data_IF_786323573033
#
_entry.id   IF_786323573033
#
_cell.length_a   1.000
_cell.length_b   1.000
_cell.length_c   1.000
_cell.angle_alpha   90.00
_cell.angle_beta   90.00
_cell.angle_gamma   90.00
#
_symmetry.space_group_name_H-M   'P 1'
#
loop_
_entity.id
_entity.type
_entity.pdbx_description
1 polymer ?
#
# COMPACT_ATOMS: atom_id res chain seq x y z
N UNK A 1 -31.05 8.15 57.25
CA UNK A 1 -30.12 7.42 57.55
C UNK A 1 -30.81 6.25 57.02
N UNK A 2 -29.76 4.93 56.48
CA UNK A 2 -28.75 4.23 56.04
C UNK A 2 -28.93 4.32 54.29
N UNK A 3 -27.51 4.07 53.77
CA UNK A 3 -26.21 3.56 53.66
C UNK A 3 -25.83 3.26 52.08
N UNK A 4 -25.16 3.94 51.68
CA UNK A 4 -24.76 4.22 50.27
C UNK A 4 -23.49 3.16 50.00
N UNK A 5 -23.94 1.81 49.09
CA UNK A 5 -23.12 0.77 48.80
C UNK A 5 -22.46 1.63 47.72
N UNK A 6 -21.07 1.70 47.41
CA UNK A 6 -20.27 2.15 46.80
C UNK A 6 -19.96 0.65 46.00
N UNK A 7 -20.63 0.63 44.68
CA UNK A 7 -20.16 -0.47 43.41
C UNK A 7 -18.83 -0.12 43.05
N UNK A 8 -17.72 -0.46 43.41
CA UNK A 8 -16.25 -1.09 42.89
C UNK A 8 -16.15 -1.96 41.26
N UNK A 9 -16.41 -1.32 40.58
CA UNK A 9 -15.62 -2.73 39.77
C UNK A 9 -14.32 -2.72 39.84
N UNK A 10 -13.95 -4.47 39.71
CA UNK A 10 -13.10 -5.16 39.53
C UNK A 10 -12.64 -4.83 38.36
N UNK A 11 -10.86 -4.24 38.48
CA UNK A 11 -10.46 -4.03 37.04
C UNK A 11 -9.87 -5.67 36.72
N UNK A 12 -10.23 -6.58 35.80
CA UNK A 12 -9.42 -7.75 35.54
C UNK A 12 -8.35 -7.44 34.82
N UNK A 13 -6.75 -7.26 35.48
CA UNK A 13 -5.81 -7.43 34.81
C UNK A 13 -5.47 -8.46 33.54
N UNK A 14 -5.70 -8.36 32.71
CA UNK A 14 -5.68 -8.46 31.07
C UNK A 14 -3.95 -8.31 31.22
N UNK A 15 -3.35 -9.68 30.86
CA UNK A 15 -1.30 -9.60 31.22
C UNK A 15 -1.36 -9.17 29.65
N UNK A 16 -0.73 -8.10 29.07
CA UNK A 16 -0.37 -8.27 27.64
C UNK A 16 0.01 -9.68 26.57
N UNK A 17 -0.25 -9.60 26.11
CA UNK A 17 0.41 -10.97 25.03
C UNK A 17 1.90 -10.77 25.06
N UNK A 18 2.64 -11.25 24.73
CA UNK A 18 3.82 -10.78 23.72
C UNK A 18 4.12 -10.58 22.45
N UNK A 19 4.38 -9.52 22.05
CA UNK A 19 4.37 -9.27 21.06
C UNK A 19 5.45 -10.43 20.16
N UNK A 20 4.44 -10.73 19.03
CA UNK A 20 5.40 -11.94 18.32
C UNK A 20 6.76 -11.40 17.60
N UNK A 21 7.67 -11.65 18.19
CA UNK A 21 8.93 -11.54 17.34
C UNK A 21 8.81 -12.25 16.29
N UNK A 22 9.23 -11.71 14.80
CA UNK A 22 8.90 -12.61 13.37
C UNK A 22 9.30 -13.92 13.45
N UNK A 23 8.24 -14.74 13.03
CA UNK A 23 9.03 -16.18 13.54
C UNK A 23 9.89 -16.06 11.56
N UNK A 24 10.99 -16.93 12.35
CA UNK A 24 12.11 -17.34 11.19
C UNK A 24 11.36 -17.58 9.61
N UNK A 25 11.61 -16.63 8.71
CA UNK A 25 10.84 -16.67 7.76
C UNK A 25 11.52 -17.97 6.90
N UNK A 26 10.51 -19.33 7.10
CA UNK A 26 10.67 -20.78 5.95
C UNK A 26 10.98 -20.04 4.56
N UNK A 27 11.92 -19.70 3.42
CA UNK A 27 11.79 -19.66 2.17
C UNK A 27 11.26 -20.37 1.37
N UNK A 28 9.87 -20.10 1.32
CA UNK A 28 8.93 -20.63 0.64
C UNK A 28 9.12 -20.16 -1.08
N UNK A 29 9.17 -20.67 -1.81
CA UNK A 29 9.55 -20.21 -2.94
C UNK A 29 8.36 -19.87 -3.86
N UNK A 30 7.83 -19.99 -5.79
CA UNK A 30 7.22 -19.78 -6.21
C UNK A 30 6.34 -21.29 -6.05
N UNK A 31 6.80 -22.07 -5.75
CA UNK A 31 5.81 -23.28 -5.98
C UNK A 31 4.43 -23.28 -4.93
N UNK A 32 5.01 -22.10 -3.84
CA UNK A 32 3.95 -21.58 -2.71
C UNK A 32 2.77 -20.99 -2.79
N UNK A 33 2.85 -20.44 -3.59
CA UNK A 33 1.70 -19.07 -4.08
C UNK A 33 0.91 -20.47 -5.34
N UNK A 34 1.81 -20.65 -6.61
CA UNK A 34 0.72 -21.89 -7.28
C UNK A 34 0.36 -22.71 -6.45
N UNK A 35 0.30 -23.17 -5.18
CA UNK A 35 -0.29 -24.40 -3.97
C UNK A 35 -1.05 -23.73 -3.53
N UNK A 36 -1.25 -22.27 -2.99
CA UNK A 36 -2.13 -21.85 -2.49
C UNK A 36 -3.14 -21.40 -3.14
N UNK A 37 -2.87 -20.84 -4.84
CA UNK A 37 -4.09 -20.68 -5.59
C UNK A 37 -4.92 -22.12 -5.82
N UNK A 38 -3.51 -23.47 -6.11
CA UNK A 38 -4.40 -24.29 -6.32
C UNK A 38 -5.21 -24.70 -4.83
N UNK A 39 -5.03 -24.62 -3.76
CA UNK A 39 -5.25 -25.05 -2.44
C UNK A 39 -6.56 -24.31 -2.37
N UNK A 40 -6.91 -23.27 -2.71
CA UNK A 40 -7.90 -22.25 -2.20
C UNK A 40 -8.90 -22.59 -3.70
N UNK A 41 -8.85 -23.08 -4.86
CA UNK A 41 -9.83 -23.26 -6.15
C UNK A 41 -10.87 -24.47 -5.01
N UNK A 42 -9.89 -25.29 -4.66
CA UNK A 42 -11.53 -26.37 -3.92
C UNK A 42 -11.83 -25.97 -2.93
N UNK A 43 -11.82 -24.49 -2.36
CA UNK A 43 -12.89 -24.10 -1.44
C UNK A 43 -13.43 -23.09 -1.28
N UNK A 44 -12.82 -22.17 -2.65
CA UNK A 44 -13.44 -20.74 -3.23
C UNK A 44 -14.63 -20.91 -2.77
N UNK A 45 -15.54 -19.38 -2.45
CA UNK A 45 -16.62 -19.01 -2.55
C UNK A 45 -16.68 -18.21 -3.61
N UNK A 46 -16.98 -19.24 -4.80
CA UNK A 46 -17.21 -18.87 -6.20
C UNK A 46 -18.17 -17.19 -7.08
N UNK A 47 -18.76 -17.30 -5.98
CA UNK A 47 -19.53 -15.97 -6.29
C UNK A 47 -19.28 -14.64 -5.63
N UNK A 48 -17.97 -14.18 -4.88
CA UNK A 48 -17.45 -12.96 -4.35
C UNK A 48 -15.82 -13.34 -4.98
N UNK A 49 -15.66 -12.08 -4.69
CA UNK A 49 -14.18 -11.90 -4.96
C UNK A 49 -13.75 -10.34 -4.54
N UNK A 50 -12.48 -10.18 -4.62
CA UNK A 50 -11.94 -9.24 -3.71
C UNK A 50 -11.01 -8.41 -5.83
N UNK A 51 -11.44 -7.29 -5.67
CA UNK A 51 -11.03 -6.77 -6.90
C UNK A 51 -10.04 -5.92 -6.97
N UNK A 52 -9.22 -5.62 -7.83
CA UNK A 52 -7.85 -4.41 -7.85
C UNK A 52 -8.19 -3.95 -8.96
N UNK A 53 -7.42 -2.82 -9.44
CA UNK A 53 -7.02 -2.04 -10.91
C UNK A 53 -5.71 -2.27 -10.63
N UNK A 54 -4.94 -2.44 -11.47
CA UNK A 54 -3.65 -1.69 -11.98
C UNK A 54 -3.93 -1.32 -13.30
N UNK A 55 -3.48 0.21 -13.57
CA UNK A 55 -3.66 0.76 -14.87
C UNK A 55 -2.23 1.02 -15.46
N UNK A 56 -0.94 0.68 -15.46
CA UNK A 56 0.46 0.10 -15.37
C UNK A 56 1.06 -0.58 -14.90
N UNK A 57 2.34 -1.12 -15.21
CA UNK A 57 3.23 -1.62 -14.79
C UNK A 57 3.89 -1.47 -13.40
N UNK A 58 3.80 -0.43 -12.93
CA UNK A 58 4.31 -0.14 -12.12
C UNK A 58 2.99 -0.21 -10.75
N UNK A 59 1.77 -0.03 -11.03
CA UNK A 59 0.82 -0.20 -10.16
C UNK A 59 0.38 -1.91 -10.19
N UNK A 60 0.82 -2.62 -11.30
CA UNK A 60 1.02 -4.37 -10.97
C UNK A 60 2.12 -4.54 -10.10
N UNK A 61 2.97 -4.30 -9.68
CA UNK A 61 3.68 -4.34 -8.36
C UNK A 61 3.12 -4.09 -7.36
N UNK A 62 2.26 -3.51 -6.86
CA UNK A 62 1.00 -3.48 -5.88
C UNK A 62 0.24 -4.51 -5.87
N UNK A 63 -0.44 -4.36 -7.05
CA UNK A 63 -1.85 -5.34 -7.22
C UNK A 63 -0.73 -6.72 -6.85
N UNK A 64 0.07 -7.67 -7.29
CA UNK A 64 1.34 -8.23 -7.47
C UNK A 64 0.87 -8.37 -5.47
N UNK A 65 1.68 -7.51 -4.68
CA UNK A 65 1.77 -8.20 -3.58
C UNK A 65 1.09 -7.73 -2.58
N UNK A 66 -0.71 -6.89 -3.10
CA UNK A 66 -2.21 -7.16 -2.63
C UNK A 66 -2.56 -8.47 -2.79
N UNK A 67 -2.89 -9.04 -3.86
CA UNK A 67 -3.11 -10.36 -3.98
C UNK A 67 -2.59 -11.69 -3.37
N UNK A 68 -0.67 -11.37 -2.96
CA UNK A 68 -0.19 -12.38 -2.55
C UNK A 68 -0.52 -12.34 -0.79
N UNK A 69 -0.72 -11.18 -0.44
CA UNK A 69 -0.84 -11.12 0.77
C UNK A 69 -2.56 -11.48 1.22
N UNK A 70 -3.49 -11.50 0.74
CA UNK A 70 -4.64 -11.75 0.39
C UNK A 70 -4.73 -13.36 0.76
N UNK A 71 -3.62 -13.64 -0.36
CA UNK A 71 -3.07 -15.41 -0.40
C UNK A 71 -2.77 -16.08 0.88
N UNK A 72 -1.64 -15.33 1.70
CA UNK A 72 -1.39 -15.43 2.93
C UNK A 72 -1.65 -14.99 3.86
N UNK A 73 -3.13 -14.45 3.74
CA UNK A 73 -3.90 -14.52 5.37
C UNK A 73 -5.11 -15.35 4.56
N UNK A 74 -4.97 -16.49 4.11
CA UNK A 74 -5.78 -17.60 3.98
C UNK A 74 -7.09 -16.79 3.66
N UNK A 75 -7.55 -16.37 2.26
CA UNK A 75 -8.76 -15.45 1.77
C UNK A 75 -9.40 -16.98 1.65
N UNK A 76 -10.75 -17.12 1.27
CA UNK A 76 -10.72 -18.31 0.66
C UNK A 76 -12.15 -17.59 -0.57
N UNK A 77 -12.06 -16.27 -0.96
CA UNK A 77 -12.42 -15.55 -2.41
C UNK A 77 -11.49 -15.54 -3.15
N UNK A 78 -12.14 -15.03 -4.51
CA UNK A 78 -11.50 -15.14 -5.59
C UNK A 78 -11.21 -14.01 -5.62
N UNK A 79 -9.81 -13.89 -6.23
CA UNK A 79 -8.87 -12.54 -6.85
C UNK A 79 -8.92 -12.06 -8.13
N UNK A 80 -9.35 -11.35 -8.80
CA UNK A 80 -10.00 -10.71 -9.87
C UNK A 80 -8.38 -8.77 -9.83
N UNK A 81 -8.53 -8.74 -10.80
CA UNK A 81 -7.38 -7.95 -11.59
C UNK A 81 -7.96 -7.20 -12.63
N UNK A 82 -8.72 -5.65 -13.01
CA UNK A 82 -8.87 -5.00 -13.69
C UNK A 82 -7.63 -4.26 -14.24
N UNK A 83 -7.04 -4.58 -15.59
CA UNK A 83 -5.93 -3.84 -15.84
C UNK A 83 -6.36 -2.91 -17.14
N UNK A 84 -6.09 -2.41 -17.59
CA UNK A 84 -5.64 -1.20 -18.72
C UNK A 84 -4.78 -1.74 -19.97
N UNK A 85 -5.23 -0.85 -20.79
CA UNK A 85 -4.03 -1.27 -22.39
C UNK A 85 -2.41 -1.09 -21.96
N UNK A 86 -1.88 -0.20 -20.99
CA UNK A 86 -0.76 0.55 -20.71
C UNK A 86 -0.13 -0.97 -19.71
N UNK A 87 -0.60 -1.23 -19.49
CA UNK A 87 -0.05 -3.12 -18.32
C UNK A 87 0.47 -3.71 -19.30
N UNK A 88 1.93 -4.13 -19.58
CA UNK A 88 2.54 -4.86 -20.77
C UNK A 88 1.99 -6.46 -20.35
N UNK A 89 2.26 -6.97 -21.38
CA UNK A 89 2.24 -8.86 -21.30
C UNK A 89 3.06 -9.65 -20.38
N UNK A 90 4.27 -9.23 -20.28
CA UNK A 90 5.03 -9.69 -19.03
C UNK A 90 4.30 -9.69 -18.20
N UNK A 91 3.99 -8.55 -17.60
CA UNK A 91 3.16 -8.07 -16.40
C UNK A 91 1.82 -8.42 -16.14
N UNK A 92 0.59 -8.75 -17.08
CA UNK A 92 -0.12 -9.37 -17.27
C UNK A 92 -0.07 -10.74 -16.89
N UNK A 93 0.63 -12.08 -17.76
CA UNK A 93 1.09 -12.93 -17.40
C UNK A 93 1.60 -12.87 -16.26
N UNK A 94 2.26 -12.37 -15.41
CA UNK A 94 2.34 -12.61 -14.15
C UNK A 94 1.46 -12.16 -12.90
N UNK A 95 0.50 -11.44 -13.42
CA UNK A 95 -0.96 -11.42 -12.62
C UNK A 95 -1.66 -12.73 -12.65
N UNK A 96 -1.78 -13.43 -13.82
CA UNK A 96 -2.46 -14.54 -14.23
C UNK A 96 -2.08 -15.87 -13.03
N UNK A 97 -0.95 -15.48 -12.52
CA UNK A 97 -0.28 -16.48 -11.94
C UNK A 97 -0.58 -16.13 -9.80
N UNK A 98 -1.35 -15.17 -9.65
CA UNK A 98 -1.68 -14.47 -8.12
C UNK A 98 -3.54 -14.51 -8.47
N UNK A 99 -3.60 -13.95 -9.11
CA UNK A 99 -5.11 -13.62 -9.66
C UNK A 99 -5.82 -14.97 -10.38
N UNK A 100 -7.03 -14.90 -9.93
CA UNK A 100 -7.61 -15.83 -10.60
C UNK A 100 -8.46 -14.92 -11.94
N UNK A 101 -8.85 -14.37 -11.99
CA UNK A 101 -9.42 -13.24 -12.88
C UNK A 101 -8.43 -12.40 -13.11
N UNK A 102 -8.16 -12.01 -15.06
CA UNK A 102 -6.96 -10.63 -15.13
C UNK A 102 -8.14 -10.47 -16.32
N UNK A 103 -8.84 -9.11 -16.34
CA UNK A 103 -9.73 -8.81 -17.23
C UNK A 103 -9.17 -7.17 -17.88
N UNK A 104 -9.06 -6.98 -18.89
CA UNK A 104 -8.81 -5.64 -19.71
C UNK A 104 -10.05 -5.07 -19.65
N UNK A 105 -10.02 -3.86 -19.09
CA UNK A 105 -10.79 -2.51 -19.51
C UNK A 105 -10.10 -1.45 -19.87
N UNK A 106 -11.20 -0.58 -20.37
CA UNK A 106 -11.22 0.43 -20.94
C UNK A 106 -10.82 1.62 -20.12
N UNK A 107 -9.36 3.09 -20.55
CA UNK A 107 -9.39 3.63 -19.40
C UNK A 107 -10.72 5.16 -19.44
N UNK A 108 -11.06 5.35 -17.98
CA UNK A 108 -11.99 6.44 -17.86
C UNK A 108 -11.30 7.64 -17.20
N UNK A 109 -11.55 8.76 -17.99
CA UNK A 109 -10.66 9.81 -17.22
C UNK A 109 -11.25 10.73 -17.55
N UNK A 110 -11.31 11.40 -15.80
CA UNK A 110 -12.66 12.57 -15.47
C UNK A 110 -11.98 13.61 -16.86
N UNK A 111 -10.86 13.70 -16.81
CA UNK A 111 -10.03 15.31 -17.60
C UNK A 111 -10.66 16.24 -16.86
N UNK A 112 -10.70 16.44 -15.38
CA UNK A 112 -10.80 17.43 -14.84
C UNK A 112 -9.47 18.05 -13.77
N UNK A 113 -8.64 18.57 -14.66
CA UNK A 113 -7.58 19.20 -14.32
C UNK A 113 -7.78 20.23 -13.09
N UNK A 114 -8.71 21.05 -13.43
CA UNK A 114 -8.98 22.45 -12.50
C UNK A 114 -8.83 21.29 -10.78
N UNK A 115 -9.82 20.49 -10.49
CA UNK A 115 -9.98 20.11 -9.31
C UNK A 115 -8.94 19.12 -8.93
N UNK A 116 -8.12 18.13 -9.75
CA UNK A 116 -6.60 17.73 -9.91
C UNK A 116 -5.70 18.52 -9.55
N UNK A 117 -5.45 19.62 -10.12
CA UNK A 117 -5.18 20.82 -9.26
C UNK A 117 -4.76 20.67 -8.00
N UNK A 118 -5.99 20.81 -7.43
CA UNK A 118 -5.70 21.59 -5.80
C UNK A 118 -5.69 20.08 -5.52
N UNK A 119 -5.98 19.23 -5.93
CA UNK A 119 -4.98 17.61 -4.96
C UNK A 119 -3.87 17.45 -5.59
N UNK A 120 -3.01 18.51 -6.41
CA UNK A 120 -1.74 18.57 -6.73
C UNK A 120 -1.33 16.75 -7.08
N UNK A 121 -2.02 16.31 -7.56
CA UNK A 121 -2.28 14.81 -7.98
C UNK A 121 -3.12 14.67 -9.34
N UNK A 122 -2.41 15.34 -10.58
CA UNK A 122 -3.40 15.26 -12.07
C UNK A 122 -3.40 13.62 -12.30
N UNK A 123 -2.43 12.99 -12.07
CA UNK A 123 -2.41 11.32 -12.32
C UNK A 123 -3.78 10.46 -11.62
N UNK A 124 -4.34 11.14 -10.99
CA UNK A 124 -5.66 10.61 -10.32
C UNK A 124 -7.02 10.58 -11.30
N UNK A 125 -6.99 11.07 -12.46
CA UNK A 125 -7.71 11.89 -13.22
C UNK A 125 -8.26 10.25 -14.00
N UNK A 126 -6.97 8.94 -14.03
CA UNK A 126 -7.67 7.98 -14.34
C UNK A 126 -8.18 7.48 -13.71
N UNK A 127 -8.34 7.20 -12.59
CA UNK A 127 -9.01 6.64 -11.34
C UNK A 127 -10.73 6.51 -11.82
N UNK A 128 -11.28 6.87 -12.24
CA UNK A 128 -12.48 6.77 -13.00
C UNK A 128 -12.91 5.35 -13.22
N UNK A 129 -11.69 4.89 -14.25
CA UNK A 129 -11.76 3.49 -14.41
C UNK A 129 -12.09 2.36 -13.47
N UNK A 130 -11.64 3.03 -11.99
CA UNK A 130 -12.49 1.64 -11.08
C UNK A 130 -13.77 1.32 -11.30
N UNK A 131 -14.63 2.23 -11.63
CA UNK A 131 -15.84 2.38 -12.32
C UNK A 131 -16.58 1.30 -12.85
N UNK A 132 -15.49 0.46 -13.65
CA UNK A 132 -15.65 -0.96 -14.47
C UNK A 132 -15.40 -1.98 -13.31
N UNK A 133 -15.65 -1.81 -12.18
CA UNK A 133 -15.96 -2.70 -11.19
C UNK A 133 -17.37 -3.26 -10.96
N UNK A 134 -17.95 -2.52 -11.08
CA UNK A 134 -19.74 -2.89 -11.31
C UNK A 134 -19.47 -3.88 -12.30
N UNK A 135 -19.08 -3.69 -13.31
CA UNK A 135 -19.69 -4.36 -14.40
C UNK A 135 -19.50 -5.94 -14.24
N UNK A 136 -18.75 -6.05 -12.57
CA UNK A 136 -18.33 -7.69 -12.31
C UNK A 136 -19.80 -8.19 -12.23
N UNK A 137 -20.65 -8.54 -12.66
CA UNK A 137 -21.80 -9.19 -12.63
C UNK A 137 -22.01 -10.81 -12.50
N UNK A 138 -20.68 -11.39 -12.69
CA UNK A 138 -20.34 -12.50 -12.41
C UNK A 138 -20.43 -13.09 -10.87
N UNK A 139 -20.04 -11.63 -10.35
CA UNK A 139 -20.19 -11.67 -8.35
C UNK A 139 -21.46 -11.42 -7.85
N UNK A 140 -21.96 -12.11 -7.10
CA UNK A 140 -23.00 -11.62 -6.17
C UNK A 140 -22.75 -10.38 -5.06
N UNK A 141 -21.33 -10.62 -4.89
CA UNK A 141 -20.51 -9.56 -4.24
C UNK A 141 -19.09 -9.29 -4.09
N UNK A 142 -18.66 -8.19 -4.08
CA UNK A 142 -17.25 -7.67 -4.09
C UNK A 142 -16.36 -6.97 -2.85
N UNK A 143 -15.25 -7.02 -2.96
CA UNK A 143 -14.67 -5.98 -1.85
C UNK A 143 -13.58 -5.26 -3.33
N UNK A 144 -13.70 -3.97 -3.42
CA UNK A 144 -12.57 -3.67 -3.85
C UNK A 144 -11.56 -2.75 -2.81
N UNK A 145 -10.35 -2.70 -3.52
CA UNK A 145 -8.98 -3.17 -3.11
C UNK A 145 -7.76 -2.14 -3.77
N UNK A 146 -7.92 -0.87 -3.54
CA UNK A 146 -6.54 -0.12 -4.15
C UNK A 146 -5.60 -0.89 -4.20
N UNK A 147 -4.54 -0.95 -5.25
CA UNK A 147 -3.08 -1.49 -5.57
C UNK A 147 -1.91 -1.55 -4.41
N UNK A 148 -2.21 -0.45 -3.84
CA UNK A 148 -1.44 0.17 -3.31
C UNK A 148 -1.78 -0.30 -1.82
N UNK A 149 -2.67 -0.93 -1.47
CA UNK A 149 -3.03 -1.63 0.29
C UNK A 149 -2.14 -3.09 0.22
N UNK A 150 -2.39 -3.47 1.54
CA UNK A 150 -1.79 -4.42 1.83
C UNK A 150 -2.69 -5.17 3.25
N UNK A 151 -2.55 -6.68 2.68
CA UNK A 151 -3.16 -7.46 3.99
C UNK A 151 -2.37 -7.95 4.40
N UNK A 152 -2.98 -7.83 6.15
CA UNK A 152 -1.85 -8.50 6.73
C UNK A 152 -2.91 -9.18 8.07
N UNK A 153 -3.98 -9.39 7.81
CA UNK A 153 -5.13 -10.78 8.33
C UNK A 153 -5.63 -11.05 7.58
N UNK A 154 -6.45 -12.50 7.50
CA UNK A 154 -7.57 -12.30 6.75
C UNK A 154 -8.60 -11.36 7.68
N UNK A 155 -9.60 -10.83 6.53
CA UNK A 155 -10.66 -10.11 5.90
C UNK A 155 -11.98 -10.72 5.22
N UNK A 156 -12.33 -12.05 5.37
CA UNK A 156 -13.50 -12.56 4.51
C UNK A 156 -14.76 -11.97 5.05
N UNK A 157 -14.86 -11.29 6.06
CA UNK A 157 -15.76 -11.19 7.27
C UNK A 157 -16.67 -9.74 6.32
N UNK A 158 -15.58 -9.09 5.51
CA UNK A 158 -16.19 -7.64 4.67
C UNK A 158 -17.17 -8.50 3.48
N UNK A 159 -17.11 -9.55 3.27
CA UNK A 159 -18.40 -9.71 2.60
C UNK A 159 -19.47 -10.17 3.11
N UNK A 160 -20.08 -9.90 4.73
CA UNK A 160 -21.00 -9.90 5.23
C UNK A 160 -21.77 -8.18 5.00
N UNK A 161 -20.58 -7.38 5.10
CA UNK A 161 -21.36 -6.28 4.97
C UNK A 161 -22.32 -5.74 3.90
N UNK A 162 -23.03 -4.85 3.82
CA UNK A 162 -23.85 -4.27 2.70
C UNK A 162 -22.89 -3.06 1.47
N UNK A 163 -23.86 -2.99 0.72
CA UNK A 163 -23.07 -1.70 -0.35
C UNK A 163 -23.88 -0.60 0.07
N UNK A 164 -23.08 0.34 0.02
CA UNK A 164 -21.43 0.45 0.15
C UNK A 164 -21.04 0.91 1.58
N UNK A 165 -20.08 -0.01 1.65
CA UNK A 165 -19.21 -0.68 2.41
C UNK A 165 -17.96 0.12 3.00
N UNK A 166 -17.50 1.16 3.49
CA UNK A 166 -15.89 1.63 3.75
C UNK A 166 -15.33 2.64 4.91
N UNK A 167 -14.35 2.86 4.94
CA UNK A 167 -13.41 3.18 5.79
C UNK A 167 -13.81 4.95 5.78
N UNK A 168 -13.95 5.57 7.07
CA UNK A 168 -13.72 6.98 6.93
C UNK A 168 -12.23 7.57 6.34
N UNK A 169 -12.21 8.42 5.74
CA UNK A 169 -11.64 9.36 5.07
C UNK A 169 -10.65 10.06 6.14
N UNK A 170 -8.98 9.33 5.95
CA UNK A 170 -8.23 10.42 7.67
C UNK A 170 -8.41 12.03 7.10
N UNK A 171 -8.45 12.45 6.16
CA UNK A 171 -8.72 14.03 5.89
C UNK A 171 -9.81 14.66 6.29
N UNK A 172 -10.69 13.86 5.82
CA UNK A 172 -12.63 14.35 6.09
C UNK A 172 -13.38 13.20 6.52
N UNK A 173 -13.10 12.81 7.17
CA UNK A 173 -14.17 11.59 8.10
C UNK A 173 -15.78 11.64 7.96
N UNK A 174 -16.13 12.90 7.48
CA UNK A 174 -17.66 12.41 6.90
C UNK A 174 -17.69 12.18 4.98
N UNK A 175 -16.96 11.63 4.86
CA UNK A 175 -16.11 10.94 3.40
C UNK A 175 -15.84 9.88 3.88
N UNK A 176 -16.05 8.87 3.49
CA UNK A 176 -15.22 7.52 3.13
C UNK A 176 -14.18 7.74 2.22
N UNK A 177 -13.25 6.83 2.29
CA UNK A 177 -11.80 7.04 1.52
C UNK A 177 -12.63 5.40 0.84
N UNK A 178 -11.79 5.72 -0.41
CA UNK A 178 -12.48 4.81 -2.03
C UNK A 178 -11.47 3.85 -2.58
N UNK A 179 -10.68 3.66 -1.25
CA UNK A 179 -9.32 2.29 -1.41
C UNK A 179 -9.56 1.30 -1.21
N UNK A 180 -10.60 0.97 -0.01
CA UNK A 180 -11.52 -0.35 0.56
C UNK A 180 -12.77 -0.32 0.95
N UNK A 181 -13.79 -0.89 -0.22
CA UNK A 181 -14.84 -0.85 0.06
C UNK A 181 -15.73 -1.59 -0.26
N UNK A 182 -16.81 -2.10 0.21
CA UNK A 182 -17.99 -3.17 -0.07
C UNK A 182 -18.83 -3.15 -0.90
N UNK A 183 -19.05 -3.89 -2.23
CA UNK A 183 -20.17 -3.06 -3.05
C UNK A 183 -20.90 -4.13 -3.68
N UNK A 184 -21.76 -4.50 -4.37
CA UNK A 184 -22.69 -5.11 -5.22
C UNK A 184 -22.74 -4.88 -6.61
N UNK A 185 -21.79 -5.26 -8.15
CA UNK A 185 -21.68 -5.52 -8.96
C UNK A 185 -23.01 -5.40 -9.52
N UNK A 186 -23.40 -4.36 -10.39
CA UNK A 186 -24.73 -4.20 -11.20
C UNK A 186 -24.08 -3.60 -12.24
N UNK A 187 -24.85 -3.50 -13.65
CA UNK A 187 -24.91 -3.18 -14.55
C UNK A 187 -25.45 -1.64 -14.67
N UNK A 188 -26.87 -1.70 -13.88
CA UNK A 188 -27.32 -0.18 -14.05
C UNK A 188 -26.33 0.93 -12.72
N UNK A 189 -26.00 0.49 -11.56
CA UNK A 189 -25.20 1.24 -10.99
C UNK A 189 -24.33 1.94 -11.75
N UNK A 190 -23.24 0.89 -12.57
CA UNK A 190 -22.57 1.48 -13.30
C UNK A 190 -22.70 2.45 -14.22
N UNK A 191 -24.28 1.86 -15.31
CA UNK A 191 -24.05 3.55 -16.18
C UNK A 191 -24.93 4.70 -15.59
N UNK A 192 -25.38 4.15 -14.02
CA UNK A 192 -25.92 5.53 -13.15
C UNK A 192 -25.05 6.39 -12.76
N UNK A 193 -23.61 6.24 -12.34
CA UNK A 193 -22.30 6.06 -12.04
C UNK A 193 -21.72 6.63 -13.55
N UNK A 194 -21.70 6.19 -14.25
CA UNK A 194 -21.11 7.15 -15.61
C UNK A 194 -21.98 8.09 -16.21
N UNK A 195 -23.44 8.02 -15.90
CA UNK A 195 -24.15 9.48 -16.00
C UNK A 195 -23.93 9.83 -15.34
N UNK A 196 -23.85 9.91 -13.88
CA UNK A 196 -23.56 11.19 -12.80
C UNK A 196 -21.93 11.84 -12.80
N UNK A 197 -21.13 10.90 -13.00
CA UNK A 197 -20.03 11.21 -13.43
C UNK A 197 -19.62 12.13 -14.96
N UNK A 198 -20.80 12.07 -15.71
CA UNK A 198 -21.11 13.11 -16.84
C UNK A 198 -21.75 14.76 -16.67
N UNK A 199 -22.17 14.29 -15.77
CA UNK A 199 -23.59 15.27 -15.13
C UNK A 199 -22.87 16.16 -14.19
N UNK A 200 -22.41 15.75 -13.01
CA UNK A 200 -21.78 16.16 -12.00
C UNK A 200 -20.62 16.43 -11.91
N UNK A 201 -19.33 15.01 -12.47
CA UNK A 201 -18.43 15.47 -12.29
C UNK A 201 -18.09 14.98 -10.83
N UNK A 202 -17.02 15.27 -10.62
CA UNK A 202 -16.45 14.83 -8.79
C UNK A 202 -15.80 16.22 -8.15
N UNK A 203 -16.05 16.14 -7.08
CA UNK A 203 -15.45 17.53 -6.24
C UNK A 203 -14.19 17.45 -6.11
N UNK A 204 -13.52 16.42 -6.42
CA UNK A 204 -11.90 16.15 -6.01
C UNK A 204 -11.00 15.81 -7.59
N UNK A 205 -12.12 15.42 -8.69
CA UNK A 205 -11.68 14.91 -9.71
C UNK A 205 -11.20 13.82 -10.45
N UNK A 206 -11.13 12.93 -8.97
CA UNK A 206 -11.13 11.57 -9.13
C UNK A 206 -12.02 10.89 -8.32
N UNK A 207 -12.17 9.51 -8.51
CA UNK A 207 -13.03 8.27 -7.79
C UNK A 207 -13.82 8.65 -6.11
N UNK A 208 -12.99 9.11 -5.67
CA UNK A 208 -13.50 9.46 -4.07
C UNK A 208 -14.33 10.24 -4.27
N UNK A 209 -14.08 11.41 -4.89
CA UNK A 209 -15.28 12.11 -5.02
C UNK A 209 -16.70 12.36 -5.55
N UNK A 210 -16.62 11.70 -6.39
CA UNK A 210 -17.35 10.77 -7.32
C UNK A 210 -17.99 10.14 -6.42
N UNK A 211 -17.93 9.08 -5.93
CA UNK A 211 -18.64 7.95 -5.19
C UNK A 211 -19.00 8.28 -3.83
N UNK A 212 -18.72 9.61 -3.09
CA UNK A 212 -18.97 10.32 -2.00
C UNK A 212 -19.91 11.11 -2.79
N UNK A 213 -20.06 11.73 -3.98
CA UNK A 213 -21.36 12.39 -4.21
C UNK A 213 -22.56 11.18 -4.68
N UNK A 214 -22.43 10.38 -5.35
CA UNK A 214 -23.27 9.62 -5.43
C UNK A 214 -23.72 8.51 -4.41
N UNK A 215 -23.17 8.13 -3.07
CA UNK A 215 -23.45 7.19 -2.07
C UNK A 215 -23.47 8.33 -0.75
N UNK A 216 -24.22 9.40 -1.14
CA UNK A 216 -24.47 10.65 -0.16
C UNK A 216 -24.82 10.25 1.23
N UNK A 217 -25.33 9.30 0.95
CA UNK A 217 -26.25 8.61 2.14
C UNK A 217 -25.03 8.22 3.38
N UNK A 218 -24.06 7.42 2.87
CA UNK A 218 -23.05 6.85 3.51
C UNK A 218 -22.61 7.71 4.82
N UNK A 219 -22.59 8.88 5.17
CA UNK A 219 -22.26 9.52 6.23
C UNK A 219 -23.13 9.24 7.51
N UNK A 220 -24.42 9.78 7.43
CA UNK A 220 -25.46 9.36 8.16
C UNK A 220 -26.80 9.13 8.72
N UNK A 221 -26.40 7.64 7.53
CA UNK A 221 -27.53 6.93 7.17
C UNK A 221 -27.67 5.54 8.24
N UNK A 222 -26.58 4.73 7.84
CA UNK A 222 -26.07 2.97 8.51
C UNK A 222 -25.25 3.00 8.81
N UNK A 223 -24.92 3.58 10.47
CA UNK A 223 -23.49 3.07 10.76
C UNK A 223 -22.77 1.66 10.59
N UNK A 224 -23.96 0.65 9.71
CA UNK A 224 -23.29 -0.52 10.17
C UNK A 224 -22.35 -0.84 8.62
N UNK A 225 -22.44 0.43 7.78
CA UNK A 225 -21.64 0.72 6.32
C UNK A 225 -20.14 1.37 6.64
N UNK A 226 -20.14 1.95 8.08
CA UNK A 226 -19.15 2.19 8.53
C UNK A 226 -17.81 1.08 8.85
N UNK A 227 -16.88 1.17 8.10
CA UNK A 227 -16.04 -0.03 8.62
C UNK A 227 -14.76 0.99 9.33
N UNK A 228 -14.67 0.04 10.46
CA UNK A 228 -13.68 0.38 11.51
C UNK A 228 -12.00 0.72 10.57
N UNK A 229 -11.58 1.53 10.86
CA UNK A 229 -10.59 2.18 10.49
C UNK A 229 -9.69 1.15 10.28
N UNK A 230 -9.16 0.37 11.03
CA UNK A 230 -8.61 -0.65 10.72
C UNK A 230 -8.06 -1.79 9.43
N UNK A 231 -9.32 -1.90 8.69
CA UNK A 231 -9.49 -2.34 7.43
C UNK A 231 -9.18 -1.12 6.29
N UNK A 232 -8.87 0.37 6.50
CA UNK A 232 -8.04 1.51 5.46
C UNK A 232 -7.33 1.97 6.48
N UNK A 233 -5.80 1.36 7.19
CA UNK A 233 -5.25 2.45 7.69
C UNK A 233 -4.28 2.97 7.01
N UNK A 234 -4.07 4.23 6.86
CA UNK A 234 -3.15 5.23 6.65
C UNK A 234 -1.47 4.87 7.02
N UNK A 235 -0.91 4.46 6.47
CA UNK A 235 0.46 4.26 6.73
C UNK A 235 1.32 5.41 6.33
N UNK A 236 0.76 6.69 5.46
CA UNK A 236 1.33 8.47 5.47
C UNK A 236 0.75 9.23 6.72
N UNK A 237 -0.45 8.99 7.25
CA UNK A 237 -1.40 10.16 7.78
C UNK A 237 -0.55 11.24 8.56
N UNK A 238 -0.46 12.01 8.26
CA UNK A 238 0.41 13.09 8.89
C UNK A 238 -0.35 13.53 10.05
N UNK A 239 -1.70 12.62 10.44
CA UNK A 239 -1.94 12.59 11.93
C UNK A 239 -2.04 11.33 12.45
N UNK A 240 -1.20 10.39 12.60
CA UNK A 240 -0.90 9.65 12.98
C UNK A 240 -0.71 9.79 14.74
N UNK A 241 -2.10 9.93 15.15
CA UNK A 241 -2.45 9.50 16.69
C UNK A 241 -1.78 8.50 17.35
N UNK A 242 -0.22 9.02 17.76
CA UNK A 242 0.70 7.85 17.86
C UNK A 242 0.31 6.98 19.46
N UNK A 243 -0.68 7.92 19.94
CA UNK A 243 -1.37 6.61 21.55
C UNK A 243 -2.56 6.02 20.47
N UNK A 244 -3.24 6.76 19.87
CA UNK A 244 -4.20 5.34 19.56
C UNK A 244 -3.86 4.56 18.47
N UNK A 245 -2.71 4.44 17.54
CA UNK A 245 -1.52 3.61 16.89
C UNK A 245 -1.34 2.67 18.23
N UNK A 246 -0.46 3.05 19.14
CA UNK A 246 -0.31 2.06 20.07
C UNK A 246 -1.26 1.34 20.88
N UNK A 247 -2.22 1.95 20.82
CA UNK A 247 -3.29 1.20 21.52
C UNK A 247 -4.08 0.10 20.60
N UNK A 248 -4.44 0.01 19.61
CA UNK A 248 -5.06 -0.36 18.19
C UNK A 248 -4.12 -0.77 17.41
N UNK A 249 -3.03 -0.37 16.89
CA UNK A 249 -2.58 -0.79 15.75
C UNK A 249 -2.06 -2.57 15.36
N UNK A 250 -1.96 -2.79 16.18
CA UNK A 250 -1.57 -4.62 16.61
C UNK A 250 -3.06 -5.14 15.88
N UNK A 251 -4.36 -4.37 15.91
CA UNK A 251 -5.55 -5.38 15.13
C UNK A 251 -6.03 -4.56 13.70
N UNK A 252 -4.95 -3.62 13.49
CA UNK A 252 -4.91 -3.36 11.72
C UNK A 252 -4.61 -4.48 11.15
N UNK A 253 -5.92 -4.76 10.29
CA UNK A 253 -6.20 -5.84 9.09
C UNK A 253 -5.45 -5.30 7.57
N UNK A 254 -5.47 -4.09 7.00
CA UNK A 254 -5.76 -3.43 5.80
C UNK A 254 -4.88 -2.23 5.99
N UNK A 255 -3.37 -1.88 5.20
CA UNK A 255 -2.85 -0.99 4.97
C UNK A 255 -2.97 -0.27 3.81
N UNK A 256 -3.07 1.31 4.09
CA UNK A 256 -3.16 1.46 2.63
C UNK A 256 -1.99 2.37 2.62
N UNK A 257 -0.88 2.65 1.50
CA UNK A 257 -0.10 3.54 1.35
C UNK A 257 -0.64 4.61 0.46
N UNK A 258 -1.12 5.53 1.20
CA UNK A 258 -1.59 6.77 0.41
C UNK A 258 -0.58 7.91 0.30
N UNK A 259 -1.08 8.53 -0.81
CA UNK A 259 0.11 9.90 -1.03
C UNK A 259 0.71 9.63 -2.72
N UNK A 260 1.46 10.81 -2.37
CA UNK A 260 2.32 10.29 -4.26
C UNK A 260 3.55 9.33 -4.04
N UNK A 261 4.21 9.05 -3.37
CA UNK A 261 4.89 7.94 -2.88
C UNK A 261 4.29 6.75 -2.64
N UNK A 262 4.65 6.19 -3.79
CA UNK A 262 3.90 4.60 -3.55
C UNK A 262 5.17 3.53 -2.82
N UNK A 263 4.77 2.34 -2.44
CA UNK A 263 5.78 1.67 -1.76
C UNK A 263 7.50 0.81 -2.91
N UNK A 264 6.90 1.00 -4.37
CA UNK A 264 7.46 0.23 -5.02
C UNK A 264 8.71 1.83 -5.81
N UNK A 265 8.37 2.98 -5.40
CA UNK A 265 8.91 3.86 -5.77
C UNK A 265 10.22 4.29 -4.97
N UNK A 266 10.36 3.06 -3.96
CA UNK A 266 11.68 3.34 -3.10
C UNK A 266 12.50 2.23 -3.35
N UNK A 267 13.71 2.18 -3.12
CA UNK A 267 14.64 1.02 -3.24
C UNK A 267 14.85 0.48 -2.21
N UNK A 268 14.93 -0.91 -1.97
CA UNK A 268 15.19 -1.81 -0.81
C UNK A 268 16.92 -2.56 -0.89
N UNK A 269 17.39 -2.63 0.12
CA UNK A 269 18.49 -3.03 0.37
C UNK A 269 17.85 -4.65 0.62
N UNK A 270 18.02 -5.51 0.18
CA UNK A 270 17.54 -7.16 0.49
C UNK A 270 18.77 -7.60 1.61
N UNK A 271 19.79 -7.09 1.59
CA UNK A 271 20.99 -7.47 2.28
C UNK A 271 20.69 -6.69 3.90
N UNK A 272 20.20 -5.72 4.03
CA UNK A 272 19.77 -4.84 5.45
C UNK A 272 18.54 -5.23 5.44
N UNK A 273 17.66 -5.71 4.81
CA UNK A 273 15.96 -5.64 5.01
C UNK A 273 15.37 -4.32 4.90
N UNK A 274 16.22 -3.40 4.69
CA UNK A 274 15.52 -1.75 4.96
C UNK A 274 15.44 -0.73 3.41
N UNK A 275 14.21 -0.19 3.45
CA UNK A 275 14.49 0.47 2.27
C UNK A 275 15.64 1.58 2.13
N UNK A 276 16.02 1.64 1.47
CA UNK A 276 17.01 2.68 1.49
C UNK A 276 16.24 4.21 0.63
N UNK A 277 16.90 5.19 1.06
CA UNK A 277 16.07 6.68 0.43
C UNK A 277 15.78 6.94 2.06
N UNK A 278 14.85 8.39 2.14
CA UNK A 278 14.75 9.15 3.23
C UNK A 278 13.16 8.42 3.43
N UNK A 279 14.26 7.39 4.69
CA UNK A 279 13.50 7.19 5.73
C UNK A 279 12.95 8.29 6.86
N UNK A 280 13.49 8.89 6.79
CA UNK A 280 12.77 10.32 7.61
C UNK A 280 12.17 11.49 6.56
N UNK A 281 11.27 11.04 5.22
CA UNK A 281 9.97 11.43 5.16
C UNK A 281 9.02 11.61 6.04
N UNK A 282 8.67 12.88 6.54
CA UNK A 282 8.01 13.20 7.75
C UNK A 282 6.36 12.33 7.14
N UNK A 283 6.24 11.96 5.78
CA UNK A 283 5.01 11.78 5.86
C UNK A 283 4.83 10.25 5.79
N UNK A 284 5.94 8.94 6.32
CA UNK A 284 6.00 7.84 6.55
C UNK A 284 6.48 7.51 7.95
N UNK A 285 5.11 7.27 8.60
CA UNK A 285 4.89 7.34 9.93
C UNK A 285 5.11 5.74 10.52
N UNK A 286 4.89 4.71 9.81
CA UNK A 286 4.80 3.48 9.96
C UNK A 286 6.08 2.37 8.96
N UNK A 287 7.28 3.08 9.17
CA UNK A 287 8.29 2.52 8.34
C UNK A 287 8.42 0.63 8.28
N UNK A 288 7.89 0.00 9.38
CA UNK A 288 7.63 -1.07 9.47
C UNK A 288 6.77 -1.48 8.46
N UNK A 289 5.57 -1.14 7.56
CA UNK A 289 4.69 -1.61 7.00
C UNK A 289 4.82 -1.48 5.52
N UNK A 290 5.88 -0.15 5.10
CA UNK A 290 6.99 -0.70 4.09
C UNK A 290 7.96 -1.58 3.70
N UNK A 291 8.44 -2.10 5.36
CA UNK A 291 9.51 -2.82 4.97
C UNK A 291 8.70 -4.47 4.57
N UNK A 292 7.43 -4.38 5.74
CA UNK A 292 6.58 -5.57 5.30
C UNK A 292 6.54 -6.26 3.91
N UNK A 293 5.94 -4.63 2.99
CA UNK A 293 5.67 -4.72 1.99
C UNK A 293 6.63 -5.58 1.01
N UNK A 294 7.70 -4.67 1.05
CA UNK A 294 9.20 -5.09 0.33
C UNK A 294 9.59 -6.21 0.90
N UNK A 295 9.25 -6.88 1.97
CA UNK A 295 10.02 -8.68 2.05
C UNK A 295 8.67 -9.05 1.36
N UNK A 296 6.89 -9.35 1.28
CA UNK A 296 6.03 -9.67 0.21
C UNK A 296 7.08 -9.71 -0.79
N UNK A 297 7.30 -8.33 -1.25
CA UNK A 297 7.23 -7.95 -2.98
C UNK A 297 8.88 -9.21 -3.17
N UNK A 298 10.00 -9.10 -2.67
CA UNK A 298 11.37 -9.75 -2.87
C UNK A 298 11.03 -10.90 -2.84
N UNK A 299 10.09 -11.70 -1.93
CA UNK A 299 9.78 -13.51 -1.61
C UNK A 299 9.19 -13.84 -2.29
N UNK A 300 7.77 -13.25 -2.55
CA UNK A 300 7.07 -13.86 -3.59
C UNK A 300 6.94 -13.69 -5.06
N UNK A 301 7.18 -12.01 -4.83
CA UNK A 301 6.70 -11.19 -6.67
C UNK A 301 8.00 -11.34 -7.40
N UNK A 302 8.94 -10.67 -6.86
CA UNK A 302 10.36 -10.53 -7.65
C UNK A 302 10.90 -12.23 -8.27
N UNK A 303 10.79 -13.38 -7.73
CA UNK A 303 10.80 -15.03 -8.19
C UNK A 303 10.05 -15.29 -9.33
N UNK A 304 8.90 -14.34 -9.45
CA UNK A 304 7.53 -14.64 -10.60
C UNK A 304 8.23 -13.76 -11.63
N UNK A 305 8.59 -12.46 -11.69
CA UNK A 305 8.84 -12.04 -12.60
C UNK A 305 10.83 -12.47 -13.15
N UNK A 306 11.22 -12.82 -12.57
CA UNK A 306 12.81 -13.10 -13.04
C UNK A 306 12.69 -14.50 -13.15
N UNK A 307 11.62 -15.56 -13.34
CA UNK A 307 11.70 -16.90 -14.28
C UNK A 307 11.72 -16.35 -15.79
N UNK A 308 11.02 -15.47 -16.14
CA UNK A 308 10.30 -15.85 -17.25
C UNK A 308 11.77 -14.90 -18.16
N UNK A 309 12.91 -14.16 -17.94
CA UNK A 309 14.03 -13.96 -18.47
C UNK A 309 14.30 -14.79 -18.95
N UNK A 310 14.60 -16.39 -18.04
CA UNK A 310 14.95 -17.10 -18.53
C UNK A 310 14.45 -17.97 -19.61
N UNK A 311 13.32 -18.03 -20.02
CA UNK A 311 12.46 -18.62 -20.45
C UNK A 311 12.62 -18.28 -22.21
N UNK A 312 11.91 -16.64 -22.11
CA UNK A 312 12.28 -16.24 -23.26
C UNK A 312 14.30 -16.11 -23.76
N UNK A 313 15.36 -16.30 -23.01
CA UNK A 313 17.11 -16.46 -23.77
C UNK A 313 17.01 -17.86 -24.20
N UNK A 314 15.91 -18.57 -23.44
CA UNK A 314 16.17 -20.13 -24.19
C UNK A 314 15.11 -20.21 -25.36
N UNK A 315 13.98 -19.21 -25.53
CA UNK A 315 13.39 -19.51 -26.81
C UNK A 315 13.77 -19.28 -28.07
N UNK A 316 14.79 -17.65 -27.55
CA UNK A 316 15.79 -17.16 -28.98
C UNK A 316 16.60 -17.92 -29.29
N UNK A 317 17.64 -19.23 -28.32
CA UNK A 317 18.74 -20.09 -28.58
C UNK A 317 18.46 -21.11 -29.57
N UNK A 318 16.95 -21.76 -29.96
CA UNK A 318 16.80 -22.91 -30.12
C UNK A 318 16.32 -23.04 -31.90
N UNK A 319 16.63 -22.01 -32.72
CA UNK A 319 17.25 -22.23 -34.15
C UNK A 319 18.74 -21.99 -34.81
N UNK A 320 19.49 -22.91 -34.02
CA UNK A 320 20.67 -23.35 -34.59
C UNK A 320 21.80 -24.42 -33.82
N UNK A 321 21.36 -25.19 -34.19
CA UNK A 321 22.22 -26.69 -34.35
C UNK A 321 21.31 -28.00 -33.75
N UNK A 322 20.92 -28.83 -34.61
CA UNK A 322 20.65 -30.23 -34.20
C UNK A 322 21.98 -31.05 -34.45
N UNK A 323 22.83 -31.13 -33.54
CA UNK A 323 24.06 -32.21 -33.46
C UNK A 323 24.76 -31.92 -32.54
N UNK A 324 24.91 -32.91 -31.58
CA UNK A 324 26.01 -33.78 -30.91
C UNK A 324 25.89 -34.38 -29.79
N UNK A 325 25.52 -35.43 -29.92
CA UNK A 325 25.68 -36.75 -28.42
C UNK A 325 26.90 -36.21 -27.45
N UNK A 326 26.43 -36.29 -26.40
CA UNK A 326 26.93 -37.35 -24.91
C UNK A 326 28.38 -36.70 -24.57
N UNK A 327 28.95 -36.81 -23.51
CA UNK A 327 29.59 -37.43 -22.46
C UNK A 327 30.00 -36.92 -21.46
N UNK A 328 29.70 -37.10 -20.68
CA UNK A 328 30.63 -37.63 -18.89
C UNK A 328 31.63 -36.59 -18.37
N UNK A 329 31.09 -36.02 -17.18
CA UNK A 329 32.14 -36.24 -16.05
C UNK A 329 32.77 -35.57 -15.14
N UNK A 330 32.16 -35.26 -13.79
CA UNK A 330 33.72 -34.93 -12.60
C UNK A 330 34.86 -34.37 -13.41
N UNK A 331 34.78 -33.63 -12.32
CA UNK A 331 36.32 -33.39 -11.16
C UNK A 331 36.07 -31.90 -10.48
N UNK A 332 36.34 -32.37 -9.36
CA UNK A 332 36.52 -31.72 -8.05
C UNK A 332 38.22 -31.11 -8.18
N UNK A 333 38.33 -29.90 -7.85
CA UNK A 333 39.38 -29.66 -7.28
C UNK A 333 40.02 -27.96 -6.76
N UNK A 334 39.76 -27.68 -5.63
CA UNK A 334 40.39 -27.07 -4.83
C UNK A 334 41.27 -25.69 -5.71
N UNK A 335 41.47 -24.98 -4.52
CA UNK A 335 41.80 -23.89 -3.60
C UNK A 335 42.72 -22.88 -4.77
N UNK A 336 42.79 -21.52 -4.29
CA UNK A 336 43.90 -21.45 -3.52
C UNK A 336 43.79 -19.49 -3.54
N UNK A 337 43.64 -18.99 -2.69
CA UNK A 337 43.63 -17.77 -2.06
C UNK A 337 45.21 -16.97 -2.83
N UNK A 338 44.99 -15.83 -3.01
CA UNK A 338 46.42 -15.06 -3.12
C UNK A 338 46.00 -13.61 -2.79
N UNK A 339 46.36 -13.12 -1.41
CA UNK A 339 46.41 -11.58 -0.56
C UNK A 339 46.98 -11.13 -1.76
N UNK A 340 46.78 -9.44 -2.55
CA UNK A 340 47.95 -8.28 -1.96
C UNK A 340 47.34 -7.35 -1.34
N UNK A 341 48.35 -6.55 -0.20
CA UNK A 341 48.44 -5.72 0.43
C UNK A 341 48.46 -4.52 -0.02
N UNK A 342 48.11 -3.52 0.16
CA UNK A 342 48.76 -1.86 -0.03
C UNK A 342 48.91 -1.20 -0.72
N UNK A 343 48.20 -0.01 -0.43
CA UNK A 343 49.02 1.32 0.18
C UNK A 343 47.58 2.43 0.25
N UNK A 344 47.57 2.92 1.64
CA UNK A 344 48.22 3.79 2.21
C UNK A 344 47.74 5.18 1.89
N UNK A 345 47.02 6.12 2.51
CA UNK A 345 47.24 7.50 3.13
C UNK A 345 46.49 9.07 2.64
N UNK A 346 46.08 9.92 3.14
CA UNK A 346 45.93 10.89 3.42
C UNK A 346 44.96 11.67 2.29
N UNK A 347 44.16 12.43 3.02
CA UNK A 347 44.55 13.12 3.68
C UNK A 347 42.92 14.11 3.85
N UNK A 348 41.84 13.99 4.97
CA UNK A 348 40.73 15.23 5.26
C UNK A 348 41.39 16.16 5.07
N UNK A 349 40.45 17.33 4.06
CA UNK A 349 40.53 18.43 3.98
C UNK A 349 39.19 19.10 4.76
N UNK A 350 38.71 18.87 5.84
CA UNK A 350 37.32 19.80 6.06
C UNK A 350 37.43 21.37 5.76
N UNK A 351 36.58 21.39 5.01
CA UNK A 351 36.00 22.01 4.46
C UNK A 351 35.07 23.32 5.59
N UNK A 352 35.03 24.28 5.67
CA UNK A 352 33.92 25.00 6.65
C UNK A 352 32.96 25.08 5.69
N UNK A 353 31.86 24.65 6.60
CA UNK A 353 30.62 24.84 6.43
C UNK A 353 30.16 26.33 6.08
N UNK A 354 29.16 26.73 5.31
CA UNK A 354 28.67 27.80 5.02
C UNK A 354 28.11 28.58 6.06
N UNK A 355 28.44 29.46 6.94
CA UNK A 355 27.75 30.22 7.83
C UNK A 355 26.79 31.01 7.15
N UNK A 356 25.33 30.06 7.26
CA UNK A 356 24.33 31.03 6.90
C UNK A 356 23.62 32.28 7.53
N UNK A 357 23.90 33.50 6.74
CA UNK A 357 23.70 35.15 7.59
C UNK A 357 22.38 34.32 8.80
N UNK A 358 22.73 35.07 9.87
CA UNK A 358 21.76 34.84 10.89
C UNK A 358 20.72 36.31 10.94
N UNK A 359 19.51 35.50 10.36
CA UNK A 359 18.08 36.43 10.35
C UNK A 359 17.59 37.26 11.30
N UNK A 360 17.47 38.08 11.15
CA UNK A 360 17.11 38.92 12.48
C UNK A 360 15.35 38.86 13.57
N UNK A 361 15.56 39.06 14.74
CA UNK A 361 14.39 38.44 15.34
C UNK A 361 12.96 39.06 14.66
N UNK A 362 12.97 40.21 14.37
CA UNK A 362 11.81 41.03 13.59
C UNK A 362 11.42 40.06 12.26
N UNK A 363 12.68 39.88 10.84
CA UNK A 363 12.55 39.19 10.03
C UNK A 363 11.66 37.63 10.38
N UNK A 364 12.22 37.22 11.29
CA UNK A 364 11.79 35.90 11.44
C UNK A 364 10.24 35.72 12.09
N UNK A 365 9.65 36.83 12.94
CA UNK A 365 8.73 36.72 13.78
C UNK A 365 7.98 37.29 11.75
N UNK A 366 8.07 38.18 11.04
CA UNK A 366 7.64 38.60 9.65
C UNK A 366 6.99 36.90 9.07
N UNK A 367 8.06 36.40 9.03
CA UNK A 367 7.90 34.75 8.36
C UNK A 367 6.85 34.02 9.13
N UNK A 368 7.03 33.97 10.45
CA UNK A 368 6.13 33.44 11.13
C UNK A 368 4.57 33.57 11.04
N UNK A 369 4.41 35.07 11.28
CA UNK A 369 3.24 35.67 10.73
C UNK A 369 2.66 35.24 9.39
N UNK A 370 3.98 34.90 8.32
CA UNK A 370 3.25 34.53 7.04
C UNK A 370 3.03 33.51 6.86
N UNK A 371 3.47 32.31 7.91
CA UNK A 371 3.39 30.88 7.57
C UNK A 371 4.13 30.42 7.33
N UNK A 372 5.30 31.05 6.93
CA UNK A 372 6.90 30.37 6.41
C UNK A 372 8.07 30.17 8.07
N UNK A 373 7.05 29.91 8.90
CA UNK A 373 8.24 29.06 10.04
C UNK A 373 8.96 27.96 9.57
N UNK A 374 10.51 28.07 9.98
CA UNK A 374 11.49 26.74 9.27
C UNK A 374 11.49 26.05 11.05
N UNK A 375 9.67 25.54 10.60
CA UNK A 375 9.74 24.35 12.08
C UNK A 375 10.82 22.93 12.48
N UNK A 376 11.34 23.00 11.04
CA UNK A 376 12.56 21.89 11.00
C UNK A 376 13.63 22.36 11.57
N UNK A 377 13.95 23.70 11.21
CA UNK A 377 15.64 24.02 11.75
C UNK A 377 15.52 25.05 12.52
N UNK A 378 15.49 26.61 12.84
CA UNK A 378 16.15 27.19 13.51
C UNK A 378 14.81 27.70 14.42
N UNK A 379 13.24 27.42 13.75
CA UNK A 379 11.57 27.39 14.93
C UNK A 379 11.61 26.24 15.03
N UNK A 380 12.26 25.24 15.17
CA UNK A 380 11.47 23.61 15.74
C UNK A 380 11.37 23.70 17.34
N UNK A 381 10.91 22.52 17.65
CA UNK A 381 10.07 22.53 19.05
C UNK A 381 11.41 22.61 20.04
N UNK A 382 12.47 21.92 19.80
CA UNK A 382 12.99 21.66 20.54
C UNK A 382 14.24 22.85 20.75
N UNK A 383 14.14 24.02 19.93
CA UNK A 383 15.29 24.96 19.96
C UNK A 383 14.19 26.46 20.48
N UNK A 384 13.12 26.01 20.25
CA UNK A 384 12.11 26.76 20.99
C UNK A 384 11.71 26.44 22.35
N UNK A 385 11.74 24.95 22.58
CA UNK A 385 12.20 24.83 24.32
C UNK A 385 13.40 25.10 24.91
N UNK A 386 14.38 24.34 24.40
CA UNK A 386 15.30 25.04 24.88
C UNK A 386 15.38 26.47 25.22
N UNK A 387 15.04 27.18 24.17
CA UNK A 387 14.94 29.04 24.71
C UNK A 387 14.18 29.27 26.05
N UNK A 388 12.86 28.98 25.59
CA UNK A 388 12.09 28.68 26.85
C UNK A 388 12.59 28.41 28.11
N UNK A 389 13.52 27.11 28.44
CA UNK A 389 13.76 26.60 29.43
C UNK A 389 15.25 28.00 29.73
N UNK A 390 15.66 28.64 28.55
CA UNK A 390 16.85 29.30 29.66
C UNK A 390 16.24 30.87 30.01
N UNK A 391 14.98 30.85 29.75
CA UNK A 391 14.03 32.17 30.39
C UNK A 391 13.56 32.06 31.94
N UNK A 392 13.43 30.18 32.25
CA UNK A 392 12.84 30.07 33.21
C UNK A 392 14.36 29.79 34.65
N UNK A 393 15.38 29.72 33.89
CA UNK A 393 16.46 29.69 35.04
C UNK A 393 16.94 31.36 35.18
#
# INVERSE_FOLDING_TARGET
>A
MPGGSAYRPQASRARPRPYIKGGRGVRLGVGLLCLFKLLRGAGTMADQSFVTLATNDSYVKGALVLGSSLQQSGTTRKLTALITPQVSDPMRNTLEKVFDEVILVDILDSRDSAHLALLKRPELGITLTKLHCWELTQFSKCVFMDADTMVLSNIDELFEREELSAAPDPGWPDCFNSGVFVYRPSIETYNQLLQFATEKGSFDGADQGLLNTFFSSWATTDMNKHLPFIYNLSSTSVYSYLPAFKAFGSSTKVVHFLGSTKPWNYTYDSRTKSVEGNINDPKIVHPEFLNMWWDTYTVNILPLLEQKEVDEENTTGVNMLSGLICTLAFSCGFCREAEVTEAVSHMSVSAPSPVLPSISSEERKARWEQGQADYMGVDSFDNIKKKLDSYLQ
#
